data_IF_258443286406
#
_entry.id   IF_258443286406
#
_cell.length_a   1.000
_cell.length_b   1.000
_cell.length_c   1.000
_cell.angle_alpha   90.00
_cell.angle_beta   90.00
_cell.angle_gamma   90.00
#
_symmetry.space_group_name_H-M   'P 1'
#
loop_
_entity.id
_entity.type
_entity.pdbx_description
1 polymer ?
#
# COMPACT_ATOMS: atom_id res chain seq x y z
N UNK A 1 16.63 -7.26 0.79
CA UNK A 1 15.27 -7.61 -0.03
C UNK A 1 14.84 -6.09 -1.06
N UNK A 2 15.21 -5.14 -0.71
CA UNK A 2 14.67 -3.75 -1.13
C UNK A 2 15.50 -3.69 -2.89
N UNK A 3 16.34 -4.05 -2.67
CA UNK A 3 17.39 -4.02 -3.87
C UNK A 3 17.07 -4.08 -4.99
N UNK A 4 16.32 -5.60 -4.87
CA UNK A 4 15.59 -6.19 -5.99
C UNK A 4 14.63 -5.37 -6.46
N UNK A 5 13.68 -5.13 -6.13
CA UNK A 5 12.55 -4.44 -6.27
C UNK A 5 12.76 -2.76 -6.69
N UNK A 6 13.89 -2.42 -6.11
CA UNK A 6 14.39 -1.08 -6.97
C UNK A 6 15.02 -1.17 -7.91
N UNK A 7 15.35 -2.24 -8.38
CA UNK A 7 16.20 -2.86 -9.59
C UNK A 7 15.31 -2.80 -10.63
N UNK A 8 13.83 -3.40 -10.67
CA UNK A 8 12.53 -3.54 -11.65
C UNK A 8 12.84 -2.02 -12.62
N UNK A 9 12.29 -2.64 -13.82
CA UNK A 9 11.48 -1.78 -14.90
C UNK A 9 10.94 -0.81 -14.33
N UNK A 10 10.50 0.27 -14.65
CA UNK A 10 9.33 1.59 -14.45
C UNK A 10 8.05 0.78 -14.76
N UNK A 11 7.79 -0.39 -16.09
CA UNK A 11 6.87 -0.75 -16.25
C UNK A 11 7.23 -2.08 -16.48
N UNK A 12 6.42 -2.45 -15.91
CA UNK A 12 6.13 -4.29 -16.82
C UNK A 12 4.61 -4.75 -16.77
N UNK A 13 4.07 -6.01 -17.04
CA UNK A 13 3.20 -6.38 -17.83
C UNK A 13 2.54 -6.79 -16.19
N UNK A 14 1.17 -6.51 -16.29
CA UNK A 14 0.20 -6.96 -14.94
C UNK A 14 0.64 -8.44 -14.84
N UNK A 15 0.56 -9.56 -15.57
CA UNK A 15 0.70 -10.97 -15.44
C UNK A 15 2.28 -11.07 -14.83
N UNK A 16 3.12 -10.38 -14.78
CA UNK A 16 4.63 -10.64 -14.01
C UNK A 16 4.52 -9.86 -12.82
N UNK A 17 3.92 -8.33 -12.49
CA UNK A 17 3.70 -7.74 -11.43
C UNK A 17 2.96 -8.77 -10.35
N UNK A 18 1.61 -9.76 -10.97
CA UNK A 18 0.74 -10.23 -9.60
C UNK A 18 2.01 -11.28 -9.28
N UNK A 19 2.73 -12.14 -9.95
CA UNK A 19 3.66 -12.86 -9.57
C UNK A 19 4.71 -12.17 -8.54
N UNK A 20 5.47 -11.14 -8.57
CA UNK A 20 6.15 -10.45 -7.78
C UNK A 20 5.29 -9.86 -6.47
N UNK A 21 4.05 -9.66 -6.44
CA UNK A 21 3.38 -9.11 -5.00
C UNK A 21 3.01 -10.66 -4.36
N UNK A 22 2.85 -11.48 -5.22
CA UNK A 22 2.49 -12.95 -4.62
C UNK A 22 4.08 -13.22 -4.09
N UNK A 23 4.84 -13.17 -4.47
CA UNK A 23 6.08 -13.65 -4.13
C UNK A 23 6.96 -13.00 -2.82
N UNK A 24 6.38 -11.53 -2.99
CA UNK A 24 6.07 -10.66 -1.94
C UNK A 24 5.98 -10.90 -0.35
N UNK A 25 4.60 -11.52 -0.97
CA UNK A 25 3.78 -11.55 0.27
C UNK A 25 4.18 -12.82 0.66
N UNK A 26 4.85 -13.96 0.42
CA UNK A 26 5.62 -15.37 0.87
C UNK A 26 6.47 -14.99 1.57
N UNK A 27 7.32 -13.95 1.28
CA UNK A 27 8.97 -13.27 1.80
C UNK A 27 8.48 -12.99 2.76
N UNK A 28 7.54 -11.81 3.01
CA UNK A 28 7.51 -11.08 4.27
C UNK A 28 6.82 -12.11 5.35
N UNK A 29 5.78 -13.07 5.13
CA UNK A 29 5.15 -13.90 5.65
C UNK A 29 6.29 -15.02 6.44
N UNK A 30 7.43 -15.17 5.45
CA UNK A 30 8.71 -16.61 5.81
C UNK A 30 9.75 -16.17 6.37
N UNK A 31 9.60 -14.85 6.38
CA UNK A 31 11.28 -14.02 6.76
C UNK A 31 11.01 -13.31 7.46
N UNK A 32 11.67 -12.70 8.50
CA UNK A 32 12.34 -11.79 9.48
C UNK A 32 12.52 -10.46 8.85
N UNK A 33 12.17 -9.77 8.02
CA UNK A 33 12.38 -8.40 7.57
C UNK A 33 11.94 -7.29 8.15
N UNK A 34 13.05 -6.25 8.18
CA UNK A 34 12.62 -5.08 8.49
C UNK A 34 11.31 -4.54 8.32
N UNK A 35 10.52 -3.88 8.99
CA UNK A 35 8.93 -3.63 8.18
C UNK A 35 8.87 -2.70 7.39
N UNK A 36 9.97 -1.42 7.66
CA UNK A 36 10.10 -0.21 7.12
C UNK A 36 10.63 -0.68 5.32
N UNK A 37 11.87 -1.88 5.32
CA UNK A 37 12.30 -2.31 4.08
C UNK A 37 11.21 -3.12 3.46
N UNK A 38 9.83 -3.78 4.14
CA UNK A 38 8.93 -4.74 3.55
C UNK A 38 8.31 -3.54 2.57
N UNK A 39 7.70 -2.35 3.55
CA UNK A 39 6.65 -1.07 3.08
C UNK A 39 7.02 -0.57 1.59
N UNK A 40 9.19 -0.56 1.74
CA UNK A 40 9.35 0.72 0.81
C UNK A 40 9.49 -0.89 -0.64
N UNK A 41 9.89 -1.88 -0.07
CA UNK A 41 9.51 -2.94 -1.30
C UNK A 41 8.11 -3.24 -1.98
N UNK A 42 7.38 -3.33 -1.17
CA UNK A 42 5.71 -2.81 -1.46
C UNK A 42 5.74 -1.80 -2.67
N UNK A 43 5.91 -0.65 -1.88
CA UNK A 43 5.51 0.96 -2.45
C UNK A 43 6.02 0.32 -3.79
N UNK A 44 7.54 -0.03 -3.99
CA UNK A 44 8.09 -0.17 -5.62
C UNK A 44 7.36 -0.92 -6.45
N UNK A 45 6.70 -1.58 -5.77
CA UNK A 45 5.55 -2.43 -6.59
C UNK A 45 4.48 -1.87 -6.88
N UNK A 46 3.71 -1.27 -6.18
CA UNK A 46 2.94 -0.44 -6.27
C UNK A 46 2.61 0.70 -7.23
N UNK A 47 3.80 1.88 -7.09
CA UNK A 47 4.43 2.32 -8.47
C UNK A 47 4.07 1.77 -9.73
N UNK A 48 4.74 0.61 -9.82
CA UNK A 48 5.02 0.02 -11.09
C UNK A 48 3.15 -0.02 -11.29
N UNK A 49 2.35 -1.01 -10.28
CA UNK A 49 1.28 -1.12 -10.52
C UNK A 49 0.42 -0.12 -11.05
N UNK A 50 0.62 1.25 -10.36
CA UNK A 50 0.59 2.15 -10.83
C UNK A 50 0.76 2.59 -12.31
N UNK A 51 1.75 2.52 -13.05
CA UNK A 51 1.53 2.98 -14.48
C UNK A 51 1.14 1.75 -15.10
N UNK A 52 0.62 0.66 -14.85
CA UNK A 52 -0.58 -0.09 -15.42
C UNK A 52 -1.82 0.18 -16.16
N UNK A 53 -2.26 1.22 -15.15
CA UNK A 53 -3.57 1.83 -15.19
C UNK A 53 -4.50 0.31 -15.81
N UNK A 54 -4.29 -0.79 -14.47
CA UNK A 54 -5.15 -2.18 -14.81
C UNK A 54 -5.14 -2.23 -12.95
N UNK A 55 -6.25 -2.55 -12.95
CA UNK A 55 -6.96 -3.19 -11.28
C UNK A 55 -5.54 -4.37 -10.91
N UNK A 56 -5.26 -4.53 -9.90
CA UNK A 56 -5.33 -5.62 -9.19
C UNK A 56 -6.28 -6.54 -8.87
N UNK A 57 -6.51 -7.58 -9.17
CA UNK A 57 -7.30 -9.05 -8.41
C UNK A 57 -7.94 -8.34 -7.20
N UNK A 58 -9.03 -8.54 -6.94
CA UNK A 58 -9.41 -8.39 -5.65
C UNK A 58 -8.94 -9.49 -5.01
N UNK A 59 -8.24 -10.91 -4.52
CA UNK A 59 -7.68 -11.77 -3.95
C UNK A 59 -6.60 -11.13 -3.41
N UNK A 60 -5.80 -10.53 -4.59
CA UNK A 60 -4.52 -10.63 -4.29
C UNK A 60 -4.55 -8.71 -3.24
N UNK A 61 -5.18 -7.97 -3.88
CA UNK A 61 -5.60 -6.56 -2.85
C UNK A 61 -5.65 -6.89 -1.50
N UNK A 62 -6.39 -8.81 -1.35
CA UNK A 62 -7.07 -8.70 0.20
C UNK A 62 -5.84 -9.37 0.76
N UNK A 63 -5.28 -10.01 -0.49
CA UNK A 63 -3.66 -10.40 0.44
C UNK A 63 -2.58 -9.47 1.37
N UNK A 64 -3.03 -8.36 0.30
CA UNK A 64 -2.12 -7.09 0.89
C UNK A 64 -2.46 -6.65 1.91
N UNK A 65 -3.68 -5.81 1.58
CA UNK A 65 -4.32 -5.42 2.94
C UNK A 65 -4.16 -6.58 4.17
N UNK A 66 -4.38 -7.55 4.13
CA UNK A 66 -4.38 -8.53 5.61
C UNK A 66 -3.00 -8.40 6.19
N UNK A 67 -2.06 -8.45 5.42
CA UNK A 67 -0.11 -8.17 5.97
C UNK A 67 -0.28 -6.63 6.52
N UNK A 68 -0.47 -5.49 5.38
CA UNK A 68 -0.56 -4.36 5.76
C UNK A 68 -1.39 -4.09 7.08
N UNK A 69 -2.86 -4.57 7.50
CA UNK A 69 -3.05 -4.16 8.94
C UNK A 69 -3.00 -4.95 9.85
N UNK A 70 -2.16 -6.36 9.39
CA UNK A 70 -1.09 -6.80 10.81
C UNK A 70 0.39 -5.98 11.37
N UNK A 71 0.49 -5.11 10.23
CA UNK A 71 1.45 -4.39 10.86
C UNK A 71 1.32 -2.69 10.74
N UNK A 72 0.16 -2.16 11.10
CA UNK A 72 0.02 -0.83 10.95
C UNK A 72 0.14 -0.36 12.41
N UNK A 73 1.12 0.68 12.31
CA UNK A 73 1.39 1.41 13.53
C UNK A 73 1.03 3.10 13.37
N UNK A 74 -0.52 3.21 14.08
CA UNK A 74 -0.83 4.33 14.32
C UNK A 74 0.06 5.35 15.11
N UNK A 75 1.10 5.08 15.89
CA UNK A 75 2.29 5.72 16.62
C UNK A 75 3.43 6.24 15.36
N UNK A 76 3.62 5.99 14.41
CA UNK A 76 4.87 5.81 13.20
C UNK A 76 4.42 6.33 12.09
N UNK A 77 5.10 7.49 12.55
CA UNK A 77 4.31 8.53 11.08
C UNK A 77 5.12 8.04 9.95
N UNK A 78 6.35 7.78 10.31
CA UNK A 78 7.08 6.60 8.52
C UNK A 78 6.05 5.33 8.29
N UNK A 79 5.46 4.80 8.97
CA UNK A 79 4.90 3.45 8.63
C UNK A 79 3.73 4.40 8.10
N UNK A 80 2.51 5.57 8.85
CA UNK A 80 2.06 6.11 8.05
C UNK A 80 1.62 6.44 6.85
N UNK A 81 3.04 7.06 6.67
CA UNK A 81 3.60 7.45 5.34
C UNK A 81 3.39 6.66 4.27
N UNK A 82 3.94 5.69 4.46
CA UNK A 82 4.20 4.12 3.35
C UNK A 82 2.74 4.02 2.87
N UNK A 83 1.83 3.33 4.38
CA UNK A 83 0.41 2.79 3.99
C UNK A 83 -0.53 4.12 3.32
N UNK A 84 -0.40 5.27 3.43
CA UNK A 84 -1.11 6.15 2.43
C UNK A 84 -0.82 6.22 1.19
N UNK A 85 0.66 6.20 0.89
CA UNK A 85 1.08 5.68 -0.69
C UNK A 85 0.71 4.63 -1.14
N UNK A 86 0.90 3.74 -0.72
CA UNK A 86 0.15 2.14 -1.18
C UNK A 86 -1.00 1.56 -1.00
N UNK A 87 -2.31 2.62 -0.51
CA UNK A 87 -3.54 2.88 -0.79
C UNK A 87 -3.79 3.19 -1.63
N UNK A 88 -3.17 4.73 -1.79
CA UNK A 88 -3.84 5.93 -3.00
C UNK A 88 -2.98 5.23 -4.26
N UNK A 89 -2.13 4.24 -4.42
CA UNK A 89 -1.76 3.50 -5.65
C UNK A 89 -2.73 2.22 -5.68
N UNK A 90 -2.81 1.36 -4.88
CA UNK A 90 -3.36 0.08 -4.94
C UNK A 90 -5.10 -0.22 -5.08
N UNK A 91 -5.75 1.05 -4.41
CA UNK A 91 -6.84 1.20 -4.05
C UNK A 91 -7.43 0.12 -3.14
N UNK A 92 -6.54 0.00 -1.90
CA UNK A 92 -7.04 -0.68 -0.49
C UNK A 92 -8.32 -0.40 0.44
N UNK A 93 -9.52 -0.52 -0.05
CA UNK A 93 -10.65 -0.15 0.40
C UNK A 93 -10.79 -0.62 2.20
N UNK A 94 -10.32 -1.68 2.55
CA UNK A 94 -10.61 -2.26 3.87
C UNK A 94 -9.33 -1.37 4.58
N UNK A 95 -7.89 -1.49 4.14
CA UNK A 95 -7.03 -0.42 4.53
C UNK A 95 -7.22 0.90 4.42
N UNK A 96 -7.89 1.52 3.79
CA UNK A 96 -8.20 2.86 3.76
C UNK A 96 -9.33 2.96 5.06
N UNK A 97 -10.35 2.24 4.80
CA UNK A 97 -11.76 2.63 6.06
C UNK A 97 -10.91 2.53 7.83
N UNK A 98 -10.06 1.29 8.00
CA UNK A 98 -9.51 1.54 8.79
C UNK A 98 -8.37 2.89 9.15
N UNK A 99 -7.89 3.33 8.29
CA UNK A 99 -7.04 4.99 8.97
C UNK A 99 -7.86 5.89 8.56
N UNK A 100 -8.97 5.67 8.05
CA UNK A 100 -10.47 6.81 8.02
C UNK A 100 -11.08 6.62 9.25
N UNK A 101 -11.29 5.15 10.30
CA UNK A 101 -11.38 5.24 11.14
C UNK A 101 -11.12 5.48 12.36
N UNK A 102 -9.60 5.61 11.89
CA UNK A 102 -8.95 6.20 13.26
C UNK A 102 -8.92 7.37 13.65
N UNK A 103 -9.36 8.41 12.39
CA UNK A 103 -9.05 10.09 13.03
C UNK A 103 -10.45 10.08 13.85
N UNK A 104 -11.13 9.19 13.88
CA UNK A 104 -12.07 9.54 15.37
C UNK A 104 -11.36 9.59 16.79
N UNK A 105 -9.93 8.88 16.63
CA UNK A 105 -9.32 8.52 18.13
C UNK A 105 -8.20 9.47 18.09
N UNK A 106 -7.26 9.19 19.38
CA UNK A 106 -6.40 10.57 19.43
C UNK A 106 -5.25 10.23 18.97
N UNK A 107 -4.59 11.01 17.95
CA UNK A 107 -3.12 10.76 17.10
C UNK A 107 -2.59 11.64 17.03
N UNK A 108 -1.51 11.70 16.96
CA UNK A 108 -0.43 12.73 16.32
C UNK A 108 -0.83 13.43 15.10
N UNK A 109 -0.19 14.53 15.54
CA UNK A 109 -0.64 15.72 14.56
C UNK A 109 -0.41 15.37 13.14
N UNK A 110 1.02 14.69 12.76
CA UNK A 110 1.59 14.59 11.53
C UNK A 110 0.51 13.14 11.07
N UNK A 111 0.20 12.04 11.69
CA UNK A 111 -0.17 10.87 11.43
C UNK A 111 -1.94 11.44 11.31
N UNK A 112 -2.53 12.13 12.21
CA UNK A 112 -3.57 12.79 11.20
C UNK A 112 -3.47 13.12 9.96
N UNK A 113 -2.78 14.08 9.55
CA UNK A 113 -2.49 15.08 8.96
C UNK A 113 -2.49 14.09 7.15
N UNK A 114 -1.73 12.97 7.39
CA UNK A 114 -1.51 12.21 6.34
C UNK A 114 -2.72 11.12 5.85
N UNK A 115 -3.43 11.27 6.82
CA UNK A 115 -4.69 10.27 6.52
C UNK A 115 -5.83 10.90 6.44
N UNK A 116 -5.70 12.31 7.04
CA UNK A 116 -6.96 13.28 6.15
C UNK A 116 -6.68 13.41 4.79
N UNK A 117 -5.41 13.74 4.11
CA UNK A 117 -4.53 14.02 3.20
C UNK A 117 -5.05 12.92 2.23
N UNK A 118 -4.70 12.06 2.40
CA UNK A 118 -5.27 10.50 1.20
C UNK A 118 -6.79 10.30 1.38
N UNK A 119 -7.55 10.78 2.45
CA UNK A 119 -8.73 10.72 2.38
C UNK A 119 -9.11 11.61 1.64
N UNK A 120 -9.21 12.68 1.97
CA UNK A 120 -9.66 13.60 0.70
C UNK A 120 -9.44 13.65 -0.32
N UNK A 121 -8.08 13.16 -0.60
CA UNK A 121 -7.57 12.66 -2.02
C UNK A 121 -8.73 11.65 -3.24
N UNK A 122 -8.84 10.73 -2.17
CA UNK A 122 -9.62 9.36 -2.92
C UNK A 122 -11.09 9.00 -2.30
N UNK A 123 -11.43 10.08 -1.47
CA UNK A 123 -12.97 9.82 -1.26
C UNK A 123 -13.93 9.63 -2.10
N UNK A 124 -14.90 8.60 -1.97
CA UNK A 124 -15.71 7.76 -3.11
C UNK A 124 -15.37 6.77 -3.87
N UNK A 125 -13.96 6.97 -4.06
CA UNK A 125 -13.21 6.40 -5.65
C UNK A 125 -12.19 5.47 -5.17
N UNK A 126 -11.69 5.48 -3.91
CA UNK A 126 -10.87 4.26 -3.44
C UNK A 126 -10.59 3.26 -4.39
N UNK A 127 -11.72 2.40 -4.42
CA UNK A 127 -11.00 1.14 -5.28
C UNK A 127 -10.74 1.10 -7.14
N UNK A 128 -10.85 2.26 -7.12
CA UNK A 128 -10.31 2.64 -8.92
C UNK A 128 -9.30 3.84 -8.27
N UNK A 129 -8.25 3.66 -8.45
CA UNK A 129 -6.82 4.58 -8.10
C UNK A 129 -7.06 5.38 -9.18
N UNK A 130 -7.06 4.74 -10.53
CA UNK A 130 -7.22 6.00 -11.67
C UNK A 130 -8.01 6.94 -11.49
N UNK A 131 -9.46 7.07 -10.91
CA UNK A 131 -10.56 7.62 -10.54
C UNK A 131 -9.88 9.42 -10.89
N UNK A 132 -10.60 10.09 -12.08
CA UNK A 132 -9.92 11.60 -12.46
C UNK A 132 -8.59 11.76 -13.04
N UNK A 133 -8.33 11.02 -13.61
CA UNK A 133 -6.99 10.98 -14.31
C UNK A 133 -7.43 10.58 -16.11
#
# INVERSE_FOLDING_TARGET
MIEYYKSLPDYMPIDELEKLFRRFLINVKTTNFRIEESLEALLELADRQWYTYELLSEDLKAEIEEWLLSIIDFESDEIIEYLTLIVGRLGLSKLYATMKGSLTGNLKKEVRQEIEEIVEEIDGHVENPYYGM
#
